data_IF_189422581014
#
_entry.id   IF_189422581014
#
_cell.length_a   1.000
_cell.length_b   1.000
_cell.length_c   1.000
_cell.angle_alpha   90.00
_cell.angle_beta   90.00
_cell.angle_gamma   90.00
#
_symmetry.space_group_name_H-M   'P 1'
#
loop_
_entity.id
_entity.type
_entity.pdbx_description
1 polymer ?
#
# COMPACT_ATOMS: atom_id res chain seq x y z
N UNK A 1 20.94 -1.13 -12.23
CA UNK A 1 20.12 -0.45 -10.71
C UNK A 1 21.19 0.54 -10.06
N UNK A 2 20.99 1.36 -9.92
CA UNK A 2 21.70 2.57 -9.11
C UNK A 2 21.20 2.43 -7.09
N UNK A 3 19.74 1.86 -7.41
CA UNK A 3 19.35 1.82 -5.71
C UNK A 3 18.47 0.45 -5.53
N UNK A 4 18.65 -0.34 -4.74
CA UNK A 4 17.83 -1.26 -4.31
C UNK A 4 16.57 -1.29 -4.77
N UNK A 5 15.67 -2.45 -5.16
CA UNK A 5 14.17 -2.64 -5.17
C UNK A 5 13.82 -2.39 -4.02
N UNK A 6 12.90 -1.76 -3.84
CA UNK A 6 12.01 -1.66 -2.49
C UNK A 6 10.96 -2.97 -2.28
N UNK A 7 10.89 -3.37 -0.74
CA UNK A 7 10.17 -4.59 -0.72
C UNK A 7 8.53 -3.86 -0.77
N UNK A 8 8.16 -2.99 -0.39
CA UNK A 8 6.19 -2.31 -0.29
C UNK A 8 7.17 -0.95 -1.14
N UNK A 9 6.27 -1.00 -2.00
CA UNK A 9 5.55 0.52 -2.32
C UNK A 9 4.25 0.77 -2.09
N UNK A 10 3.87 2.27 -2.03
CA UNK A 10 2.39 2.51 -1.35
C UNK A 10 2.33 4.01 -2.43
N UNK A 11 1.21 3.94 -2.94
CA UNK A 11 0.80 5.69 -4.11
C UNK A 11 -0.62 5.93 -3.35
N UNK A 12 -0.66 6.73 -3.37
CA UNK A 12 -1.95 7.54 -2.92
C UNK A 12 -2.05 8.19 -3.74
N UNK A 13 -3.13 7.40 -4.32
CA UNK A 13 -4.23 8.05 -5.54
C UNK A 13 -4.35 9.44 -5.66
N UNK A 14 -4.18 10.27 -6.97
CA UNK A 14 -5.04 11.69 -7.61
C UNK A 14 -5.10 11.68 -8.88
N UNK A 15 -6.55 12.38 -9.54
CA UNK A 15 -6.46 12.91 -10.66
C UNK A 15 -5.61 12.65 -11.67
N UNK A 16 -4.61 13.03 -11.38
CA UNK A 16 -3.67 12.85 -12.61
C UNK A 16 -2.50 11.83 -12.76
N UNK A 17 -2.59 10.71 -11.56
CA UNK A 17 -1.97 9.58 -11.67
C UNK A 17 -2.47 8.27 -11.54
N UNK A 18 -3.47 8.35 -11.36
CA UNK A 18 -4.58 7.09 -11.37
C UNK A 18 -4.13 6.23 -12.25
N UNK A 19 -4.22 6.88 -13.38
CA UNK A 19 -4.02 5.48 -14.90
C UNK A 19 -3.07 5.03 -14.51
N UNK A 20 -1.47 5.94 -14.45
CA UNK A 20 -0.19 5.35 -14.05
C UNK A 20 0.09 4.47 -13.15
N UNK A 21 -0.64 4.66 -11.99
CA UNK A 21 -0.38 3.93 -10.61
C UNK A 21 -0.96 2.41 -10.85
N UNK A 22 -2.25 2.42 -11.57
CA UNK A 22 -2.92 1.19 -11.78
C UNK A 22 -2.54 0.30 -13.01
N UNK A 23 -1.99 1.35 -13.88
CA UNK A 23 -1.71 0.64 -15.07
C UNK A 23 0.04 0.29 -14.85
N UNK A 24 1.00 0.93 -15.93
CA UNK A 24 2.49 1.33 -15.93
C UNK A 24 3.45 0.34 -14.30
N UNK A 25 3.05 1.93 -13.77
CA UNK A 25 3.51 1.26 -12.49
C UNK A 25 3.22 -0.18 -11.96
N UNK A 26 2.14 -0.32 -11.52
CA UNK A 26 1.86 -1.53 -11.22
C UNK A 26 2.59 -2.32 -11.77
N UNK A 27 2.43 -3.08 -13.12
CA UNK A 27 3.36 -3.80 -14.22
C UNK A 27 4.74 -3.78 -14.00
N UNK A 28 5.33 -2.38 -13.70
CA UNK A 28 6.73 -1.92 -13.70
C UNK A 28 7.08 -2.82 -12.30
N UNK A 29 6.30 -2.51 -11.23
CA UNK A 29 7.09 -2.94 -9.83
C UNK A 29 6.86 -4.34 -9.91
N UNK A 30 5.56 -5.10 -10.40
CA UNK A 30 5.52 -6.50 -10.48
C UNK A 30 6.51 -6.96 -11.39
N UNK A 31 7.09 -6.76 -11.93
CA UNK A 31 7.96 -6.71 -13.24
C UNK A 31 9.74 -6.57 -12.58
N UNK A 32 9.30 -5.80 -11.71
CA UNK A 32 10.86 -5.77 -10.52
C UNK A 32 10.94 -6.25 -9.27
N UNK A 33 9.75 -6.69 -9.16
CA UNK A 33 9.88 -8.12 -7.73
C UNK A 33 9.27 -7.17 -6.79
N UNK A 34 9.12 -5.82 -6.00
CA UNK A 34 7.91 -5.07 -5.33
C UNK A 34 7.31 -6.34 -4.75
N UNK A 35 7.73 -7.06 -3.78
CA UNK A 35 6.62 -8.03 -3.29
C UNK A 35 5.13 -7.16 -2.65
N UNK A 36 5.31 -6.15 -2.34
CA UNK A 36 3.36 -5.65 -1.76
C UNK A 36 3.42 -4.09 -2.59
N UNK A 37 2.18 -3.71 -2.60
CA UNK A 37 2.28 -2.31 -3.62
C UNK A 37 0.49 -2.26 -3.15
N UNK A 38 0.24 -1.26 -2.57
CA UNK A 38 -0.58 -0.29 -1.79
C UNK A 38 -1.15 0.92 -2.71
N UNK A 39 -1.90 1.09 -2.97
CA UNK A 39 -3.01 1.75 -3.71
C UNK A 39 -3.80 2.22 -2.87
N UNK A 40 -3.85 3.78 -2.47
CA UNK A 40 -4.54 4.25 -1.34
C UNK A 40 -5.89 5.42 -2.22
N UNK A 41 -6.75 5.58 -1.78
CA UNK A 41 -7.62 6.10 -2.69
C UNK A 41 -8.26 7.18 -1.66
N UNK A 42 -7.93 8.58 -1.29
CA UNK A 42 -8.33 9.59 -0.60
C UNK A 42 -9.47 9.32 -0.96
N UNK A 43 -10.56 9.55 -1.92
CA UNK A 43 -11.62 10.08 -2.32
C UNK A 43 -12.96 9.04 -2.44
N UNK A 44 -12.05 7.54 -2.08
CA UNK A 44 -12.75 6.58 -1.69
C UNK A 44 -12.84 6.12 -0.42
N UNK A 45 -12.35 6.79 0.25
CA UNK A 45 -11.40 6.36 1.75
C UNK A 45 -11.13 4.86 1.76
N UNK A 46 -10.44 4.47 0.69
CA UNK A 46 -9.70 2.90 1.08
C UNK A 46 -8.22 2.53 0.37
N UNK A 47 -8.45 1.37 0.70
CA UNK A 47 -6.76 0.62 0.19
C UNK A 47 -6.96 -0.53 -0.25
N UNK A 48 -6.02 -0.68 -0.90
CA UNK A 48 -6.05 -2.13 -2.08
C UNK A 48 -4.23 -2.32 -1.73
N UNK A 49 -4.45 -3.61 -0.83
CA UNK A 49 -3.47 -4.41 -0.96
C UNK A 49 -2.91 -5.44 -1.81
N UNK A 50 -1.80 -5.34 -2.54
CA UNK A 50 -1.35 -6.44 -3.74
C UNK A 50 -0.63 -7.00 -3.31
N UNK A 51 -0.23 -8.57 -3.12
CA UNK A 51 0.72 -9.13 -2.89
C UNK A 51 1.37 -9.67 -4.02
N UNK A 52 2.79 -9.94 -4.52
CA UNK A 52 3.14 -10.22 -5.78
C UNK A 52 3.58 -12.15 -5.57
N UNK A 53 2.42 -12.84 -6.19
CA UNK A 53 2.42 -13.79 -6.03
C UNK A 53 3.02 -14.60 -7.64
N UNK A 54 4.13 -15.48 -7.62
CA UNK A 54 4.38 -16.06 -9.25
C UNK A 54 4.67 -14.83 -10.07
N UNK A 55 5.22 -13.40 -10.17
CA UNK A 55 5.60 -12.87 -11.38
C UNK A 55 4.49 -11.76 -11.54
N UNK A 56 2.98 -12.27 -10.75
CA UNK A 56 1.66 -11.14 -10.80
C UNK A 56 1.14 -10.52 -9.60
N UNK A 57 0.95 -9.46 -9.23
CA UNK A 57 0.20 -9.05 -8.03
C UNK A 57 -1.36 -9.25 -8.00
N UNK A 58 -2.01 -10.34 -6.62
CA UNK A 58 -2.71 -10.21 -6.61
C UNK A 58 -3.49 -9.72 -5.22
N UNK A 59 -4.73 -9.46 -5.45
CA UNK A 59 -5.52 -8.70 -4.15
C UNK A 59 -5.57 -9.43 -3.25
N UNK A 60 -5.48 -8.67 -2.05
CA UNK A 60 -5.11 -9.35 -0.83
C UNK A 60 -6.61 -8.76 -0.19
N UNK A 61 -6.43 -7.61 -0.37
CA UNK A 61 -7.60 -6.72 0.68
C UNK A 61 -7.78 -5.52 -0.20
N UNK A 62 -9.03 -5.29 -0.34
CA UNK A 62 -9.60 -3.67 -0.63
C UNK A 62 -10.71 -3.58 0.63
N UNK A 63 -10.48 -2.22 1.33
CA UNK A 63 -10.94 -2.45 2.49
C UNK A 63 -10.77 -0.74 2.75
N UNK A 64 -11.93 0.12 3.35
CA UNK A 64 -12.15 1.09 4.10
C UNK A 64 -11.96 0.82 5.87
N UNK A 65 -11.66 -0.06 5.81
CA UNK A 65 -11.48 -0.29 7.52
C UNK A 65 -10.77 -1.67 8.07
N UNK A 66 -10.91 -1.67 9.44
CA UNK A 66 -9.72 -2.74 9.62
C UNK A 66 -8.63 -3.64 9.49
N UNK A 67 -8.11 -4.55 9.93
CA UNK A 67 -7.01 -4.51 9.96
C UNK A 67 -6.16 -4.57 8.93
N UNK A 68 -5.01 -3.91 8.77
CA UNK A 68 -4.57 -3.91 7.32
C UNK A 68 -2.38 -4.75 7.74
N UNK A 69 -2.21 -5.30 7.27
CA UNK A 69 -1.15 -6.02 7.66
C UNK A 69 0.07 -6.25 7.01
N UNK A 70 1.03 -5.59 6.73
CA UNK A 70 2.00 -6.43 5.76
C UNK A 70 2.76 -7.16 5.46
N UNK A 71 3.13 -7.74 4.45
CA UNK A 71 3.14 -9.16 4.09
C UNK A 71 5.26 -8.77 3.80
N UNK A 72 5.75 -8.09 3.97
CA UNK A 72 6.78 -7.80 3.63
C UNK A 72 7.81 -6.88 4.68
N UNK A 73 6.84 -6.11 5.37
CA UNK A 73 7.09 -5.64 6.25
C UNK A 73 6.71 -5.33 7.75
N UNK A 74 7.71 -6.83 8.74
CA UNK A 74 7.55 -7.42 9.93
C UNK A 74 7.37 -6.15 10.37
N UNK A 75 5.64 -6.43 11.84
CA UNK A 75 5.56 -6.08 12.43
C UNK A 75 4.60 -4.43 11.70
N UNK A 76 4.58 -4.21 10.89
CA UNK A 76 4.14 -2.92 10.12
C UNK A 76 2.39 -3.27 9.79
N UNK A 77 1.63 -3.20 10.88
CA UNK A 77 0.27 -3.01 10.99
C UNK A 77 -0.46 -1.91 11.64
N UNK A 78 -1.67 -1.50 10.88
CA UNK A 78 -2.56 -0.32 11.25
C UNK A 78 -3.90 -0.37 11.03
N UNK A 79 -5.18 0.10 11.51
CA UNK A 79 -6.07 0.07 10.86
C UNK A 79 -6.56 1.18 10.11
N UNK A 80 -6.77 0.43 8.92
CA UNK A 80 -6.94 1.04 7.77
C UNK A 80 -7.29 2.79 7.56
N UNK A 81 -9.07 3.01 9.01
CA UNK A 81 -9.24 4.16 9.47
C UNK A 81 -7.84 5.32 9.50
N UNK A 82 -6.88 4.80 10.04
CA UNK A 82 -6.01 5.71 10.97
C UNK A 82 -5.22 5.81 9.19
N UNK A 83 -5.37 5.92 8.36
CA UNK A 83 -4.95 6.20 6.53
C UNK A 83 -5.86 7.40 6.63
N UNK A 84 -7.30 7.82 6.91
CA UNK A 84 -7.89 8.85 6.52
C UNK A 84 -8.12 9.76 7.94
N UNK A 85 -8.39 9.10 8.66
CA UNK A 85 -8.64 9.86 10.11
C UNK A 85 -7.50 10.12 11.36
N UNK A 86 -7.18 11.65 11.58
CA UNK A 86 -6.35 12.31 12.11
C UNK A 86 -5.93 11.44 13.32
N UNK A 87 -6.89 11.48 14.33
CA UNK A 87 -7.02 11.27 15.70
C UNK A 87 -6.35 9.39 15.72
N UNK A 88 -7.11 8.59 14.73
CA UNK A 88 -6.35 7.58 14.62
C UNK A 88 -4.87 7.61 13.91
N UNK A 89 -4.89 8.30 12.87
CA UNK A 89 -3.24 8.11 12.32
C UNK A 89 -2.16 8.73 13.63
N UNK A 90 -2.73 9.94 14.40
CA UNK A 90 -1.16 9.43 15.26
C UNK A 90 -1.55 8.57 16.29
N UNK A 91 -2.42 8.28 16.77
CA UNK A 91 -2.15 6.90 17.89
C UNK A 91 -1.80 5.70 16.40
N UNK A 92 -1.37 5.16 15.70
CA UNK A 92 -1.42 4.62 14.74
C UNK A 92 0.36 4.97 15.05
N UNK A 93 0.73 6.15 14.31
CA UNK A 93 2.15 6.29 14.41
C UNK A 93 2.91 6.53 15.80
N UNK A 94 2.18 6.41 16.72
CA UNK A 94 2.69 6.60 18.32
C UNK A 94 2.81 5.03 18.58
N UNK A 95 2.23 3.48 18.46
CA UNK A 95 2.72 2.63 18.15
C UNK A 95 3.68 1.84 17.31
N UNK A 96 3.42 2.59 16.19
CA UNK A 96 4.82 2.26 15.16
C UNK A 96 6.23 3.09 15.51
N UNK A 97 6.34 4.17 16.20
CA UNK A 97 7.58 4.20 17.21
C UNK A 97 7.41 3.61 18.47
N UNK A 98 7.30 3.10 19.03
CA UNK A 98 7.33 2.53 20.04
C UNK A 98 8.33 1.15 20.14
#
# INVERSE_FOLDING_TARGET
MKFPVPDLAVEVLSPSTEARDRGVKFEDYAANRVGEYWIISTEEATVEQFVLEKGTYHLRMKSSSGRLVSTVVTGLELEVEALFDEEKNLAALAQILA
#
